data_IF_712795582196
#
_entry.id   IF_712795582196
#
_cell.length_a   1.000
_cell.length_b   1.000
_cell.length_c   1.000
_cell.angle_alpha   90.00
_cell.angle_beta   90.00
_cell.angle_gamma   90.00
#
_symmetry.space_group_name_H-M   'P 1'
#
loop_
_entity.id
_entity.type
_entity.pdbx_description
1 polymer ?
#
# COMPACT_ATOMS: atom_id res chain seq x y z
N UNK A 1 -18.55 10.34 18.03
CA UNK A 1 -19.21 10.22 16.69
C UNK A 1 -17.98 8.87 16.34
N UNK A 2 -18.98 8.69 15.21
CA UNK A 2 -18.33 7.27 14.84
C UNK A 2 -17.62 7.65 13.68
N UNK A 3 -16.18 8.21 13.81
CA UNK A 3 -15.04 8.41 12.60
C UNK A 3 -14.99 6.85 12.29
N UNK A 4 -15.34 6.68 11.01
CA UNK A 4 -15.32 5.83 9.85
C UNK A 4 -13.86 5.91 8.74
N UNK A 5 -12.53 5.19 9.16
CA UNK A 5 -11.42 5.56 8.12
C UNK A 5 -11.98 4.72 6.89
N UNK A 6 -12.11 5.42 5.75
CA UNK A 6 -12.29 4.84 4.18
C UNK A 6 -10.57 4.66 3.77
N UNK A 7 -9.85 3.54 3.17
CA UNK A 7 -9.17 3.21 2.74
C UNK A 7 -8.99 2.91 1.54
N UNK A 8 -8.54 3.86 0.25
CA UNK A 8 -8.98 2.99 -1.39
C UNK A 8 -7.60 2.52 -1.50
N UNK A 9 -7.08 1.17 -1.74
CA UNK A 9 -5.97 0.47 -2.27
C UNK A 9 -6.67 0.31 -4.13
N UNK A 10 -5.10 0.73 -4.71
CA UNK A 10 -5.21 0.91 -6.20
C UNK A 10 -3.32 0.66 -6.75
N UNK A 11 -3.92 -0.59 -7.48
CA UNK A 11 -2.61 -0.27 -8.21
C UNK A 11 -3.23 -0.17 -9.67
N UNK A 12 -2.33 1.21 -10.17
CA UNK A 12 -2.09 2.12 -11.58
C UNK A 12 -1.42 1.52 -12.60
N UNK A 13 -0.72 0.68 -12.28
CA UNK A 13 0.16 0.21 -13.71
C UNK A 13 0.66 0.86 -14.62
N UNK A 14 1.32 1.90 -13.65
CA UNK A 14 2.19 3.35 -13.47
C UNK A 14 0.48 4.19 -14.75
N UNK A 15 -0.49 4.38 -14.90
CA UNK A 15 -0.94 4.80 -15.39
C UNK A 15 -2.04 5.97 -14.27
N UNK A 16 -1.69 6.41 -12.94
CA UNK A 16 -2.61 7.24 -12.05
C UNK A 16 -2.65 8.31 -12.71
N UNK A 17 -1.82 9.10 -13.86
CA UNK A 17 -2.03 10.33 -14.67
C UNK A 17 -2.80 9.94 -15.81
N UNK A 18 -3.28 8.95 -16.31
CA UNK A 18 -3.84 9.19 -17.26
C UNK A 18 -5.35 8.07 -17.10
N UNK A 19 -4.86 6.51 -16.98
CA UNK A 19 -6.29 5.73 -17.13
C UNK A 19 -6.96 5.61 -15.99
N UNK A 20 -5.98 5.80 -14.62
CA UNK A 20 -6.46 5.59 -13.18
C UNK A 20 -7.29 6.83 -12.56
N UNK A 21 -6.77 8.18 -13.26
CA UNK A 21 -6.76 9.48 -13.61
C UNK A 21 -8.81 9.95 -12.67
N UNK A 22 -9.65 9.43 -13.88
CA UNK A 22 -10.48 9.85 -13.48
C UNK A 22 -11.35 9.17 -12.26
N UNK A 23 -10.61 7.73 -12.02
CA UNK A 23 -11.35 7.13 -9.96
C UNK A 23 -10.20 8.03 -9.12
N UNK A 24 -9.10 8.59 -9.33
CA UNK A 24 -8.75 9.50 -8.11
C UNK A 24 -9.28 10.92 -8.48
N UNK A 25 -9.66 11.50 -9.39
CA UNK A 25 -10.24 12.83 -9.33
C UNK A 25 -11.98 12.77 -9.21
N UNK A 26 -12.76 11.23 -8.88
CA UNK A 26 -13.71 11.40 -8.47
C UNK A 26 -13.94 10.88 -6.47
N UNK A 27 -12.43 10.74 -6.37
CA UNK A 27 -12.50 10.64 -4.55
C UNK A 27 -12.61 11.57 -3.95
N UNK A 28 -13.85 11.35 -2.72
CA UNK A 28 -14.23 12.41 -1.59
C UNK A 28 -13.15 12.52 -0.97
N UNK A 29 -12.26 13.76 -0.20
CA UNK A 29 -11.66 13.60 0.73
C UNK A 29 -11.99 13.44 1.72
N UNK A 30 -13.52 14.23 2.48
CA UNK A 30 -14.11 13.74 3.31
C UNK A 30 -14.60 12.57 3.90
N UNK A 31 -14.49 11.72 2.93
CA UNK A 31 -15.09 10.09 2.92
C UNK A 31 -13.75 9.00 2.76
N UNK A 32 -13.01 9.52 1.53
CA UNK A 32 -11.96 8.38 0.95
C UNK A 32 -10.26 9.12 1.65
N UNK A 33 -10.18 8.60 3.42
CA UNK A 33 -8.78 9.49 3.90
C UNK A 33 -7.66 9.21 3.35
N UNK A 34 -7.51 7.94 2.89
CA UNK A 34 -6.09 7.52 2.46
C UNK A 34 -6.48 6.80 1.18
N UNK A 35 -5.49 6.83 0.66
CA UNK A 35 -5.15 6.10 -1.53
C UNK A 35 -3.71 5.27 -0.95
N UNK A 36 -3.80 3.95 -0.74
CA UNK A 36 -2.67 3.07 -0.91
C UNK A 36 -2.26 2.54 -2.43
N UNK A 37 -1.65 3.30 -2.83
CA UNK A 37 -1.31 3.45 -4.85
C UNK A 37 -0.37 1.89 -4.53
N UNK A 38 -0.48 1.34 -5.55
CA UNK A 38 1.08 0.26 -6.18
C UNK A 38 1.18 0.94 -7.88
N UNK A 39 2.19 0.68 -7.97
CA UNK A 39 3.21 0.96 -9.64
C UNK A 39 2.76 2.74 -9.65
N UNK A 40 2.67 3.65 -9.02
CA UNK A 40 2.89 4.89 -9.39
C UNK A 40 3.34 5.50 -10.60
N UNK A 41 2.94 6.09 -11.74
CA UNK A 41 3.88 6.33 -12.48
C UNK A 41 4.83 7.86 -12.20
N UNK A 42 6.13 7.64 -12.33
CA UNK A 42 7.25 8.44 -12.01
C UNK A 42 7.15 9.58 -13.54
N UNK A 43 7.14 10.70 -12.78
CA UNK A 43 7.35 11.84 -13.72
C UNK A 43 8.57 12.78 -13.45
N UNK A 44 9.64 11.72 -14.00
CA UNK A 44 11.13 12.02 -13.99
C UNK A 44 11.61 13.40 -14.14
N UNK A 45 11.08 14.66 -14.80
CA UNK A 45 11.57 15.74 -14.47
C UNK A 45 11.33 16.48 -13.02
N UNK A 46 9.80 15.98 -12.44
CA UNK A 46 9.84 16.90 -11.14
C UNK A 46 9.35 15.72 -9.75
N UNK A 47 10.11 14.64 -10.17
CA UNK A 47 10.37 14.04 -9.39
C UNK A 47 8.88 12.97 -8.50
N UNK A 48 7.95 13.29 -8.47
CA UNK A 48 6.75 13.17 -8.57
C UNK A 48 5.68 11.99 -8.44
N UNK A 49 4.35 11.70 -8.67
CA UNK A 49 3.39 11.05 -9.38
C UNK A 49 2.14 12.08 -9.38
N UNK A 50 1.07 11.56 -9.96
CA UNK A 50 -0.15 12.36 -10.05
C UNK A 50 -0.97 11.98 -8.76
N UNK A 51 -1.23 13.37 -8.08
CA UNK A 51 -2.18 13.24 -6.60
C UNK A 51 -2.99 13.76 -7.15
N UNK A 52 -4.54 13.61 -6.69
CA UNK A 52 -5.74 14.33 -6.64
C UNK A 52 -5.67 15.25 -5.91
N UNK A 53 -6.46 16.31 -6.06
CA UNK A 53 -6.85 17.74 -5.16
C UNK A 53 -7.75 17.65 -4.14
N UNK A 54 -6.72 18.01 -2.85
CA UNK A 54 -6.99 17.96 -1.30
C UNK A 54 -6.12 16.71 -0.40
N UNK A 55 -5.56 16.18 -1.46
CA UNK A 55 -4.29 15.18 -0.96
C UNK A 55 -2.87 15.48 -0.73
N UNK A 56 -2.36 14.77 0.11
CA UNK A 56 -0.97 14.83 0.34
C UNK A 56 -0.28 14.23 -0.19
N UNK A 57 0.28 14.12 -1.01
CA UNK A 57 1.22 12.99 -1.81
C UNK A 57 2.71 12.69 -0.39
N UNK A 58 2.38 11.38 -0.36
CA UNK A 58 3.95 10.94 0.31
C UNK A 58 4.86 9.77 -0.22
N UNK A 59 5.61 10.07 -0.68
CA UNK A 59 6.69 9.06 -1.79
C UNK A 59 7.67 9.57 -1.90
N UNK A 60 8.94 8.17 -1.89
CA UNK A 60 10.29 8.26 -1.98
C UNK A 60 10.66 8.81 -3.64
N UNK A 61 10.70 10.18 -3.95
CA UNK A 61 11.20 10.78 -5.31
C UNK A 61 12.11 9.67 -6.08
N UNK A 62 12.03 8.21 -6.54
CA UNK A 62 12.88 7.47 -7.46
C UNK A 62 12.13 6.95 -8.61
N UNK A 63 12.92 6.39 -9.52
CA UNK A 63 12.22 5.50 -10.63
C UNK A 63 11.76 4.38 -10.62
N UNK A 64 12.52 4.00 -9.12
CA UNK A 64 11.98 2.84 -9.12
C UNK A 64 11.22 2.29 -7.27
N UNK A 65 10.48 3.53 -7.05
CA UNK A 65 9.61 3.35 -5.92
C UNK A 65 7.64 2.66 -6.30
N UNK A 66 7.73 2.07 -6.21
CA UNK A 66 6.80 1.11 -6.88
C UNK A 66 5.51 1.42 -5.81
N UNK A 67 5.14 1.89 -4.56
CA UNK A 67 4.17 2.32 -3.70
C UNK A 67 4.34 3.70 -3.13
N UNK A 68 3.38 4.34 -3.21
CA UNK A 68 3.13 5.72 -2.58
C UNK A 68 1.95 5.69 -1.63
N UNK A 69 1.89 6.66 -1.03
CA UNK A 69 0.25 7.42 0.12
C UNK A 69 -0.42 8.65 -0.59
N UNK A 70 -1.30 8.48 -0.25
CA UNK A 70 -2.34 10.31 -0.96
C UNK A 70 -2.84 10.54 0.70
N UNK A 71 -2.65 10.90 1.29
CA UNK A 71 -3.26 11.43 2.80
C UNK A 71 -4.20 12.70 2.11
N UNK A 72 -5.32 12.67 2.80
CA UNK A 72 -6.37 13.67 2.83
C UNK A 72 -6.21 14.49 3.70
N UNK A 73 -5.95 16.00 3.13
CA UNK A 73 -5.82 17.07 4.18
C UNK A 73 -6.73 16.81 5.39
N UNK A 74 -7.89 16.75 5.18
CA UNK A 74 -9.37 16.39 6.65
C UNK A 74 -8.24 15.55 7.40
N UNK A 75 -6.72 15.38 7.25
CA UNK A 75 -6.41 14.60 8.45
C UNK A 75 -5.15 15.67 8.62
N UNK A 76 -4.91 15.79 10.27
CA UNK A 76 -4.04 17.07 10.42
C UNK A 76 -2.47 16.44 10.15
N UNK A 77 -1.59 17.15 9.35
CA UNK A 77 -0.43 16.76 8.98
C UNK A 77 0.49 15.85 10.34
N UNK A 78 -0.05 16.48 11.46
CA UNK A 78 0.94 16.22 12.62
C UNK A 78 0.17 14.86 13.14
N UNK A 79 -0.54 14.51 12.99
CA UNK A 79 -1.65 13.14 13.49
C UNK A 79 -1.00 11.80 12.21
N UNK A 80 0.07 12.01 11.36
CA UNK A 80 0.23 11.07 10.57
C UNK A 80 2.56 10.99 10.40
N UNK A 81 2.90 10.55 9.43
CA UNK A 81 4.22 9.68 8.96
C UNK A 81 4.64 9.09 8.16
N UNK A 82 5.38 8.78 7.40
CA UNK A 82 5.67 7.87 6.33
C UNK A 82 7.26 7.49 6.79
N UNK A 83 7.36 5.94 7.07
CA UNK A 83 8.44 5.44 6.23
C UNK A 83 9.04 4.38 5.19
N UNK A 84 10.18 4.66 4.36
CA UNK A 84 10.08 3.90 2.63
C UNK A 84 10.62 2.53 3.70
N UNK A 85 9.95 1.29 2.74
CA UNK A 85 10.96 0.32 2.97
C UNK A 85 11.73 -0.35 1.74
N UNK A 86 12.70 0.39 1.12
CA UNK A 86 12.64 -0.17 -0.23
C UNK A 86 11.64 0.27 -1.22
N UNK A 87 12.28 0.04 -2.80
CA UNK A 87 11.23 0.49 -3.46
C UNK A 87 9.51 -0.17 -3.24
N UNK A 88 9.89 -1.29 -2.70
CA UNK A 88 8.40 -1.70 -3.36
C UNK A 88 7.23 -1.86 -1.48
N UNK A 89 7.72 -1.44 -0.29
CA UNK A 89 7.47 -1.57 1.10
C UNK A 89 6.98 0.11 1.21
N UNK A 90 6.41 0.37 2.15
CA UNK A 90 6.28 1.70 2.53
C UNK A 90 4.77 1.78 3.89
N UNK A 91 5.26 2.42 4.91
CA UNK A 91 4.27 2.25 5.98
C UNK A 91 4.18 3.70 6.43
N UNK A 92 2.46 3.98 6.41
CA UNK A 92 1.64 5.25 6.70
C UNK A 92 1.24 4.51 8.28
N UNK A 93 1.91 5.40 8.93
CA UNK A 93 1.54 5.42 10.63
C UNK A 93 0.32 6.78 10.81
N UNK A 94 -0.51 6.26 11.29
CA UNK A 94 -1.83 7.21 11.88
C UNK A 94 -1.77 6.95 13.41
N UNK A 95 -1.92 8.55 14.31
CA UNK A 95 -1.79 8.54 15.34
C UNK A 95 -3.54 9.76 15.30
N UNK A 96 -4.42 8.92 16.50
CA UNK A 96 -5.10 9.16 17.50
C UNK A 96 -4.96 9.19 18.85
N UNK A 97 -6.29 9.90 19.31
CA UNK A 97 -6.00 10.77 20.70
C UNK A 97 -5.57 9.42 21.56
N UNK A 98 -6.90 8.11 21.11
CA UNK A 98 -6.33 7.13 21.88
C UNK A 98 -5.93 5.74 21.34
N UNK A 99 -5.99 6.20 20.09
CA UNK A 99 -5.75 4.80 18.76
C UNK A 99 -4.12 4.74 17.73
N UNK A 100 -3.55 3.99 17.85
CA UNK A 100 -2.63 4.33 16.35
C UNK A 100 -3.11 3.25 15.69
N UNK A 101 -2.57 3.37 14.19
CA UNK A 101 -2.99 2.28 12.97
C UNK A 101 -1.73 2.24 12.16
N UNK A 102 -1.14 1.50 11.96
CA UNK A 102 -0.08 1.43 10.84
C UNK A 102 -0.59 0.96 9.66
N UNK A 103 -0.78 1.47 8.50
CA UNK A 103 -1.10 0.84 6.66
C UNK A 103 0.55 0.60 6.34
N UNK A 104 0.83 -0.73 6.11
CA UNK A 104 1.62 -1.24 5.09
C UNK A 104 1.16 -1.33 3.83
N UNK A 105 1.61 -0.55 2.54
CA UNK A 105 1.42 -0.67 1.39
C UNK A 105 2.31 -1.59 0.88
N UNK A 106 1.73 -2.58 -0.09
CA UNK A 106 2.84 -3.90 -0.03
C UNK A 106 2.71 -3.30 -2.04
N UNK A 107 3.52 -3.88 -2.89
CA UNK A 107 3.98 -4.33 -4.54
C UNK A 107 4.97 -5.60 -3.85
N UNK A 108 4.27 -6.42 -4.35
CA UNK A 108 4.95 -7.94 -4.46
C UNK A 108 5.34 -7.91 -5.84
N UNK A 109 6.77 -7.96 -6.34
CA UNK A 109 7.27 -7.78 -8.24
C UNK A 109 7.15 -9.29 -8.06
N UNK A 110 6.27 -9.22 -9.52
CA UNK A 110 5.81 -10.75 -10.11
C UNK A 110 7.57 -11.56 -10.50
N UNK A 111 7.55 -12.26 -9.51
CA UNK A 111 8.90 -13.64 -9.66
C UNK A 111 9.20 -14.12 -11.16
N UNK A 112 9.92 -14.30 -11.51
CA UNK A 112 10.28 -15.37 -12.49
C UNK A 112 9.68 -16.51 -12.65
N UNK A 113 8.60 -16.78 -13.30
CA UNK A 113 8.20 -18.63 -13.80
C UNK A 113 9.63 -19.11 -13.04
N UNK A 114 9.02 -19.75 -12.34
CA UNK A 114 9.96 -21.32 -11.46
C UNK A 114 10.96 -20.66 -10.85
N UNK A 115 11.48 -19.57 -10.34
CA UNK A 115 12.68 -19.06 -9.42
C UNK A 115 12.20 -19.05 -7.90
N UNK A 116 11.31 -18.94 -7.56
CA UNK A 116 11.47 -18.33 -6.12
C UNK A 116 9.41 -18.79 -5.54
N UNK A 117 10.10 -19.35 -4.78
CA UNK A 117 8.39 -19.94 -3.79
C UNK A 117 8.61 -18.92 -2.41
N UNK A 118 8.85 -17.23 -2.84
CA UNK A 118 8.92 -16.34 -1.80
C UNK A 118 8.30 -15.53 -1.99
N UNK A 119 7.58 -14.44 -1.44
CA UNK A 119 7.26 -13.28 -1.65
C UNK A 119 8.12 -12.47 -1.88
N UNK A 120 8.75 -11.83 -2.75
CA UNK A 120 10.08 -11.24 -2.84
C UNK A 120 10.69 -9.73 -2.33
N UNK A 121 9.14 -8.99 -1.54
CA UNK A 121 9.19 -8.18 -0.83
C UNK A 121 9.57 -8.33 0.49
N UNK A 122 9.32 -10.02 1.07
CA UNK A 122 9.21 -10.51 2.49
C UNK A 122 9.95 -9.86 3.43
N UNK A 123 11.25 -9.52 2.75
CA UNK A 123 12.59 -9.31 3.96
C UNK A 123 12.30 -7.72 4.51
N UNK A 124 11.70 -6.46 3.43
CA UNK A 124 11.16 -5.51 3.89
C UNK A 124 9.69 -5.67 4.34
N UNK A 125 8.39 -6.23 3.84
CA UNK A 125 7.38 -6.35 4.88
C UNK A 125 7.66 -6.85 6.39
N UNK A 126 8.94 -7.69 6.13
CA UNK A 126 8.96 -8.56 8.05
C UNK A 126 9.48 -7.10 8.92
N UNK A 127 10.22 -5.97 8.17
CA UNK A 127 10.81 -5.24 8.86
C UNK A 127 9.99 -4.13 8.82
N UNK A 128 8.84 -3.86 8.18
CA UNK A 128 8.06 -2.92 8.15
C UNK A 128 6.74 -3.37 9.41
N UNK A 129 6.96 -4.64 9.54
CA UNK A 129 5.94 -5.11 10.61
C UNK A 129 6.79 -5.26 11.99
N UNK A 130 7.75 -5.26 12.03
CA UNK A 130 8.54 -5.25 13.27
C UNK A 130 8.48 -3.77 13.70
N UNK A 131 8.63 -2.97 12.98
CA UNK A 131 8.72 -1.43 13.10
C UNK A 131 7.40 -0.85 13.17
N UNK A 132 6.24 -1.61 12.80
CA UNK A 132 4.97 -0.57 13.03
C UNK A 132 4.36 -0.99 14.67
N UNK A 133 3.33 -0.06 14.66
CA UNK A 133 3.09 0.20 15.98
C UNK A 133 1.36 0.32 16.31
N UNK A 134 0.96 0.35 17.11
CA UNK A 134 -0.52 0.05 17.19
C UNK A 134 -1.01 -0.97 16.29
N UNK A 135 -2.30 -0.70 15.54
CA UNK A 135 -3.23 -1.92 15.23
C UNK A 135 -2.39 -1.92 13.54
N UNK A 136 -2.50 -3.24 12.82
CA UNK A 136 -1.96 -3.44 11.47
C UNK A 136 -2.92 -3.57 10.31
N UNK A 137 -2.99 -2.88 9.29
CA UNK A 137 -3.23 -3.22 8.02
C UNK A 137 -2.22 -3.50 7.11
N UNK A 138 -1.97 -4.96 6.71
CA UNK A 138 -1.14 -4.95 5.57
C UNK A 138 -2.01 -4.97 4.10
N UNK A 139 -1.47 -4.33 3.28
CA UNK A 139 -2.32 -4.05 2.05
C UNK A 139 -1.70 -4.11 0.97
N UNK A 140 -2.21 -4.08 -0.33
CA UNK A 140 -1.19 -3.91 -1.84
C UNK A 140 -1.50 -5.13 -2.28
N UNK A 141 -0.73 -5.16 -3.62
CA UNK A 141 -0.35 -6.19 -4.77
C UNK A 141 0.40 -7.05 -4.64
N UNK A 142 -0.01 -8.15 -3.83
CA UNK A 142 1.19 -9.58 -3.57
C UNK A 142 1.49 -10.26 -4.96
N UNK A 143 0.79 -10.08 -6.14
CA UNK A 143 1.08 -10.94 -7.35
C UNK A 143 1.04 -12.16 -7.05
N UNK A 144 0.14 -12.65 -6.15
CA UNK A 144 -0.54 -13.66 -5.44
C UNK A 144 -1.32 -14.47 -5.28
N UNK A 145 -1.60 -15.59 -5.25
CA UNK A 145 -3.03 -16.34 -5.85
C UNK A 145 -3.42 -17.21 -4.76
N UNK A 146 -4.29 -16.98 -4.09
CA UNK A 146 -5.24 -17.72 -3.29
C UNK A 146 -5.94 -18.33 -3.24
N UNK A 147 -7.26 -19.10 -2.67
CA UNK A 147 -8.81 -19.22 -2.76
C UNK A 147 -9.37 -18.76 -1.89
N UNK A 148 -8.83 -18.12 -0.63
CA UNK A 148 -8.96 -17.40 0.64
C UNK A 148 -9.11 -15.65 -0.06
N UNK A 149 -8.73 -15.51 -1.19
CA UNK A 149 -8.82 -14.01 -1.46
C UNK A 149 -9.25 -13.77 -2.74
N UNK A 150 -8.87 -15.03 -3.87
CA UNK A 150 -9.43 -15.06 -5.07
C UNK A 150 -10.76 -15.99 -5.62
N UNK A 151 -11.29 -16.56 -4.62
CA UNK A 151 -12.05 -17.50 -4.57
C UNK A 151 -11.77 -18.63 -4.97
N UNK A 152 -12.74 -19.76 -4.91
CA UNK A 152 -12.79 -21.28 -4.75
C UNK A 152 -12.24 -21.55 -6.06
N UNK A 153 -11.98 -21.11 -7.30
CA UNK A 153 -11.36 -21.10 -8.44
C UNK A 153 -10.16 -20.84 -8.59
N UNK A 154 -9.81 -20.30 -7.72
CA UNK A 154 -8.08 -20.40 -8.41
C UNK A 154 -7.42 -20.96 -7.59
N UNK A 155 -6.49 -21.31 -8.25
CA UNK A 155 -5.00 -22.35 -7.79
C UNK A 155 -4.34 -21.50 -6.61
N UNK A 156 -4.11 -22.60 -5.48
CA UNK A 156 -3.00 -21.55 -4.67
C UNK A 156 -1.56 -21.48 -5.04
N UNK A 157 -1.48 -20.77 -5.12
CA UNK A 157 0.34 -20.20 -4.92
C UNK A 157 0.94 -20.56 -4.21
N UNK A 158 2.48 -21.25 -3.73
CA UNK A 158 3.12 -21.78 -2.57
C UNK A 158 3.55 -20.70 -2.07
N UNK A 159 4.14 -19.05 -2.63
CA UNK A 159 4.29 -17.93 -2.44
C UNK A 159 3.08 -17.26 -1.10
N UNK A 160 2.20 -17.75 -1.55
CA UNK A 160 0.58 -17.25 -1.18
C UNK A 160 0.31 -17.65 0.17
N UNK A 161 0.39 -19.25 0.19
CA UNK A 161 0.21 -19.66 1.12
C UNK A 161 1.55 -19.87 2.36
N UNK A 162 2.34 -19.66 1.94
CA UNK A 162 3.78 -18.83 2.63
C UNK A 162 3.09 -17.78 3.58
N UNK A 163 2.63 -16.51 2.64
CA UNK A 163 2.32 -15.05 3.57
C UNK A 163 0.97 -15.51 4.76
N UNK A 164 0.05 -16.63 4.27
CA UNK A 164 -0.74 -16.75 5.19
C UNK A 164 -0.46 -17.46 6.59
N UNK A 165 0.75 -18.01 6.35
CA UNK A 165 1.58 -19.10 7.64
C UNK A 165 2.14 -17.92 8.53
N UNK A 166 2.82 -17.09 8.18
CA UNK A 166 3.48 -15.86 8.69
C UNK A 166 2.26 -15.29 8.99
N UNK A 167 1.43 -14.48 8.49
CA UNK A 167 0.71 -13.71 9.50
C UNK A 167 -0.37 -14.69 10.00
N UNK A 168 -0.21 -15.55 10.09
CA UNK A 168 -1.32 -16.61 10.98
C UNK A 168 -0.08 -16.76 12.53
N UNK A 169 1.24 -16.64 12.62
CA UNK A 169 2.05 -17.27 12.78
C UNK A 169 2.50 -16.34 13.99
N UNK A 170 2.22 -14.90 13.41
CA UNK A 170 2.57 -13.23 14.22
C UNK A 170 1.39 -13.09 15.07
N UNK A 171 0.29 -13.63 15.14
CA UNK A 171 -0.82 -13.35 16.03
C UNK A 171 -1.40 -14.36 17.24
#
# INVERSE_FOLDING_TARGET
MNSKLAIVQYNCGNANHDKARPLFDSLDPARHLIIAVQEPFFRGRQGDTYCPRNYTLTYEASPNTKVCFMVSREIDAACWSRKQYGPDVAALRLRGEEHELTIINVYNPRGRRNANVEIQAWKQIDKALQDAAGEIILLGDFNCHHPRWGGPTVATEPEAERLLRVLWDAG
#
